data_IF_517544378666
#
_entry.id   IF_517544378666
#
_cell.length_a   1.000
_cell.length_b   1.000
_cell.length_c   1.000
_cell.angle_alpha   90.00
_cell.angle_beta   90.00
_cell.angle_gamma   90.00
#
_symmetry.space_group_name_H-M   'P 1'
#
loop_
_entity.id
_entity.type
_entity.pdbx_description
1 polymer ?
#
# COMPACT_ATOMS: atom_id res chain seq x y z
N UNK A 1 -21.07 16.42 -1.25
CA UNK A 1 -20.84 15.57 -2.28
C UNK A 1 -21.81 14.00 -1.77
N UNK A 2 -22.75 13.72 -2.10
CA UNK A 2 -23.53 12.76 -2.17
C UNK A 2 -22.92 11.94 -2.90
N UNK A 3 -23.33 10.85 -3.09
CA UNK A 3 -22.79 9.13 -4.05
C UNK A 3 -23.62 9.95 -5.34
N UNK A 4 -24.51 10.45 -5.55
CA UNK A 4 -25.29 10.93 -6.61
C UNK A 4 -24.56 12.06 -7.30
N UNK A 5 -23.98 13.09 -6.53
CA UNK A 5 -22.95 13.88 -7.30
C UNK A 5 -21.64 13.48 -7.56
N UNK A 6 -21.17 12.36 -7.23
CA UNK A 6 -20.09 11.68 -6.96
C UNK A 6 -20.42 10.73 -8.01
N UNK A 7 -21.17 10.44 -8.83
CA UNK A 7 -21.48 9.63 -9.67
C UNK A 7 -21.09 10.12 -10.97
N UNK A 8 -21.22 11.71 -10.95
CA UNK A 8 -21.01 12.17 -12.45
C UNK A 8 -19.87 12.71 -12.33
N UNK A 9 -19.27 12.85 -11.82
CA UNK A 9 -17.64 12.87 -11.66
C UNK A 9 -16.64 12.07 -12.08
N UNK A 10 -15.79 12.42 -13.31
CA UNK A 10 -15.08 11.53 -13.64
C UNK A 10 -13.53 11.73 -13.09
N UNK A 11 -12.61 10.86 -13.28
CA UNK A 11 -11.42 10.82 -12.76
C UNK A 11 -10.39 11.48 -13.70
N UNK A 12 -9.50 12.00 -13.76
CA UNK A 12 -8.51 12.26 -14.60
C UNK A 12 -6.80 12.34 -13.46
N UNK A 13 -6.20 12.25 -14.88
CA UNK A 13 -4.42 12.33 -14.81
C UNK A 13 -4.54 13.45 -14.30
N UNK A 14 -3.65 13.46 -12.73
CA UNK A 14 -3.11 14.59 -11.72
C UNK A 14 -1.92 14.88 -12.29
N UNK A 15 -1.14 14.36 -12.91
CA UNK A 15 -0.03 14.43 -13.39
C UNK A 15 0.52 14.38 -15.36
N UNK A 16 -0.36 15.54 -16.00
CA UNK A 16 -0.42 14.77 -17.33
C UNK A 16 0.69 15.15 -18.00
N UNK A 17 1.70 15.83 -17.55
CA UNK A 17 2.75 16.17 -18.25
C UNK A 17 4.16 15.30 -18.19
N UNK A 18 3.71 14.65 -17.03
CA UNK A 18 4.80 13.15 -16.73
C UNK A 18 4.32 12.06 -16.94
N UNK A 19 2.90 11.55 -17.13
CA UNK A 19 2.07 10.34 -17.82
C UNK A 19 0.92 10.94 -18.68
N UNK A 20 1.22 11.19 -19.92
CA UNK A 20 0.45 11.90 -20.96
C UNK A 20 -0.35 10.91 -21.31
N UNK A 21 0.21 9.72 -21.42
CA UNK A 21 -0.64 7.83 -21.74
C UNK A 21 -1.58 7.76 -20.86
N UNK A 22 -1.24 7.96 -20.11
CA UNK A 22 -2.55 8.20 -18.62
C UNK A 22 -3.66 9.32 -18.87
N UNK A 23 -2.85 10.48 -19.27
CA UNK A 23 -4.09 11.36 -19.54
C UNK A 23 -5.01 11.31 -20.85
N UNK A 24 -4.69 10.54 -21.43
CA UNK A 24 -5.05 9.84 -22.98
C UNK A 24 -7.07 9.83 -22.92
N UNK A 25 -6.99 9.27 -21.50
CA UNK A 25 -8.16 8.67 -21.25
C UNK A 25 -9.17 9.26 -20.12
N UNK A 26 -8.71 11.06 -19.61
CA UNK A 26 -8.95 11.63 -18.78
C UNK A 26 -10.78 12.00 -19.56
N UNK A 27 -11.44 12.13 -18.39
CA UNK A 27 -12.98 12.33 -18.28
C UNK A 27 -13.73 10.74 -18.60
N UNK A 28 -13.03 9.65 -19.12
CA UNK A 28 -13.74 8.30 -19.56
C UNK A 28 -14.23 7.42 -18.07
N UNK A 29 -13.46 7.72 -16.85
CA UNK A 29 -13.95 6.66 -15.83
C UNK A 29 -14.32 7.11 -14.92
N UNK A 30 -15.55 6.83 -13.87
CA UNK A 30 -15.98 7.05 -12.82
C UNK A 30 -14.63 6.62 -11.35
N UNK A 31 -15.50 6.87 -10.91
CA UNK A 31 -15.12 7.01 -8.93
C UNK A 31 -15.72 5.67 -8.70
N UNK A 32 -14.87 4.35 -8.75
CA UNK A 32 -15.86 3.09 -8.40
C UNK A 32 -15.56 3.19 -6.88
N UNK A 33 -16.62 2.47 -6.08
CA UNK A 33 -17.21 2.07 -5.17
C UNK A 33 -16.65 0.66 -4.74
N UNK A 34 -16.40 0.43 -2.97
CA UNK A 34 -15.56 -0.71 -2.62
C UNK A 34 -16.76 -1.94 -3.17
N UNK A 35 -17.78 -1.82 -3.19
CA UNK A 35 -18.79 -2.57 -3.39
C UNK A 35 -18.34 -3.56 -5.46
N UNK A 36 -18.28 -2.00 -6.15
CA UNK A 36 -17.53 -2.84 -7.43
C UNK A 36 -16.99 -2.85 -7.49
N UNK A 37 -15.55 -2.57 -6.70
CA UNK A 37 -14.49 -3.17 -6.81
C UNK A 37 -14.39 -4.73 -6.29
N UNK A 38 -14.99 -5.42 -5.43
CA UNK A 38 -15.22 -6.41 -4.72
C UNK A 38 -15.98 -7.18 -6.20
N UNK A 39 -17.23 -6.73 -6.12
CA UNK A 39 -17.76 -7.43 -7.27
C UNK A 39 -17.38 -8.12 -8.72
N UNK A 40 -15.85 -7.32 -8.93
CA UNK A 40 -15.67 -6.95 -10.25
C UNK A 40 -14.38 -7.84 -10.64
N UNK A 41 -15.02 -9.02 -11.73
CA UNK A 41 -14.36 -10.03 -11.83
C UNK A 41 -13.16 -10.38 -12.01
N UNK A 42 -12.28 -9.20 -12.60
CA UNK A 42 -11.10 -9.53 -12.42
C UNK A 42 -9.93 -9.55 -11.19
N UNK A 43 -10.82 -9.39 -10.18
CA UNK A 43 -10.16 -9.40 -8.67
C UNK A 43 -10.35 -11.34 -8.19
N UNK A 44 -10.60 -12.04 -9.25
CA UNK A 44 -11.19 -13.23 -8.82
C UNK A 44 -9.49 -13.87 -8.68
N UNK A 45 -8.90 -14.58 -7.47
CA UNK A 45 -7.99 -15.34 -6.85
C UNK A 45 -6.74 -14.32 -6.55
N UNK A 46 -6.73 -12.90 -7.17
CA UNK A 46 -6.26 -11.17 -6.60
C UNK A 46 -6.26 -11.73 -4.74
N UNK A 47 -4.86 -10.75 -4.69
CA UNK A 47 -4.50 -10.09 -3.45
C UNK A 47 -5.22 -8.56 -3.54
N UNK A 48 -6.22 -8.32 -2.51
CA UNK A 48 -6.94 -6.97 -2.65
C UNK A 48 -6.18 -6.16 -1.68
N UNK A 49 -5.84 -4.91 -1.63
CA UNK A 49 -4.89 -4.25 -0.65
C UNK A 49 -5.86 -2.97 -0.49
N UNK A 50 -6.64 -2.54 0.64
CA UNK A 50 -7.65 -1.67 0.96
C UNK A 50 -6.41 -0.72 1.80
N UNK A 51 -6.81 0.16 1.56
CA UNK A 51 -5.93 0.93 2.03
C UNK A 51 -7.13 2.44 2.93
N UNK A 52 -7.38 2.36 3.93
CA UNK A 52 -8.32 3.41 5.06
C UNK A 52 -7.24 4.46 5.12
N UNK A 53 -8.53 5.50 4.32
CA UNK A 53 -7.23 6.67 4.45
C UNK A 53 -8.14 7.85 6.14
N UNK A 54 -7.55 8.11 6.47
CA UNK A 54 -8.49 8.94 7.74
C UNK A 54 -8.98 8.53 8.45
N UNK A 55 -9.14 7.40 9.06
CA UNK A 55 -10.07 6.55 9.76
C UNK A 55 -10.55 7.19 10.94
N UNK A 56 -9.47 7.65 12.16
CA UNK A 56 -9.96 8.13 13.16
C UNK A 56 -10.65 9.83 13.10
N UNK A 57 -10.11 10.33 11.97
CA UNK A 57 -10.73 11.65 11.53
C UNK A 57 -12.45 11.62 11.25
N UNK A 58 -13.11 10.48 10.38
CA UNK A 58 -14.34 10.25 10.27
C UNK A 58 -15.06 9.64 11.56
N UNK A 59 -13.91 8.52 12.25
CA UNK A 59 -14.88 8.28 12.91
C UNK A 59 -15.01 8.92 14.31
N UNK A 60 -14.46 9.88 14.65
CA UNK A 60 -14.32 11.43 15.78
C UNK A 60 -15.61 11.72 15.21
N UNK A 61 -16.17 11.55 14.05
CA UNK A 61 -17.04 12.73 13.54
C UNK A 61 -18.41 11.67 13.60
N UNK A 62 -18.67 10.93 13.98
CA UNK A 62 -19.65 9.67 14.21
C UNK A 62 -20.14 8.79 13.15
N UNK A 63 -18.72 8.45 11.93
CA UNK A 63 -18.73 7.65 11.04
C UNK A 63 -18.09 6.16 11.41
N UNK A 64 -18.40 5.39 11.99
CA UNK A 64 -18.38 4.25 11.93
C UNK A 64 -17.38 3.39 10.57
N UNK A 65 -16.00 3.82 10.32
CA UNK A 65 -15.76 3.61 9.46
C UNK A 65 -14.95 1.48 9.52
N UNK A 66 -14.57 1.29 10.25
CA UNK A 66 -14.94 -0.08 10.47
C UNK A 66 -16.14 -0.69 10.27
N UNK A 67 -16.72 -0.38 10.77
CA UNK A 67 -18.50 -1.08 10.90
C UNK A 67 -18.79 -1.33 8.92
N UNK A 68 -18.33 -0.26 8.59
CA UNK A 68 -18.67 0.29 7.20
C UNK A 68 -17.67 -1.02 6.13
N UNK A 69 -16.54 -0.83 5.91
CA UNK A 69 -15.45 -1.92 5.96
C UNK A 69 -16.09 -3.20 5.87
N UNK A 70 -15.87 -3.49 7.34
CA UNK A 70 -16.35 -4.75 7.70
C UNK A 70 -17.99 -5.48 6.98
N UNK A 71 -19.12 -4.60 6.74
CA UNK A 71 -20.28 -5.04 6.66
C UNK A 71 -20.28 -5.27 4.79
N UNK A 72 -19.21 -4.34 4.13
CA UNK A 72 -19.28 -3.88 2.83
C UNK A 72 -18.19 -5.63 2.18
N UNK A 73 -17.22 -5.85 3.27
CA UNK A 73 -16.45 -7.68 3.33
C UNK A 73 -17.74 -8.72 3.33
N UNK A 74 -18.51 -8.20 4.32
CA UNK A 74 -19.32 -9.49 4.49
C UNK A 74 -20.27 -9.65 3.62
N UNK A 75 -21.20 -9.19 3.15
CA UNK A 75 -21.73 -8.48 1.99
C UNK A 75 -21.27 -9.03 0.33
N UNK A 76 -20.02 -9.43 0.49
CA UNK A 76 -19.19 -10.07 -1.25
C UNK A 76 -18.61 -11.33 -0.73
N UNK A 77 -18.62 -11.45 -1.97
CA UNK A 77 -18.03 -13.01 -2.05
C UNK A 77 -16.94 -13.31 -1.91
N UNK A 78 -16.30 -12.18 -1.67
CA UNK A 78 -14.41 -12.27 -2.10
C UNK A 78 -13.81 -13.63 -1.77
N UNK A 79 -14.60 -14.32 -0.33
CA UNK A 79 -13.64 -15.67 -0.35
C UNK A 79 -14.13 -16.72 -1.05
N UNK A 80 -15.49 -16.73 -1.87
CA UNK A 80 -15.67 -17.84 -2.56
C UNK A 80 -14.57 -17.47 -3.90
N UNK A 81 -14.32 -17.00 -4.09
CA UNK A 81 -13.89 -16.28 -5.54
C UNK A 81 -12.29 -16.00 -5.24
N UNK A 82 -11.75 -16.58 -3.88
CA UNK A 82 -10.35 -16.92 -3.86
C UNK A 82 -9.65 -15.51 -3.67
N UNK A 83 -10.53 -14.67 -3.30
CA UNK A 83 -9.70 -12.84 -2.98
C UNK A 83 -9.02 -13.11 -1.87
N UNK A 84 -7.43 -12.47 -1.73
CA UNK A 84 -6.89 -12.31 -0.96
C UNK A 84 -6.98 -11.14 0.00
N UNK A 85 -7.70 -10.41 1.21
CA UNK A 85 -7.27 -9.05 1.68
C UNK A 85 -6.72 -8.55 2.73
N UNK A 86 -5.83 -7.60 2.51
CA UNK A 86 -5.07 -6.64 3.29
C UNK A 86 -5.14 -5.75 3.24
N UNK A 87 -5.73 -5.05 4.47
CA UNK A 87 -6.03 -4.28 5.29
C UNK A 87 -5.00 -3.35 5.82
N UNK A 88 -4.62 -1.70 4.69
CA UNK A 88 -3.91 -1.02 5.42
C UNK A 88 -4.14 0.43 6.14
N UNK A 89 -3.38 0.90 6.89
CA UNK A 89 -3.53 2.51 6.98
C UNK A 89 -2.34 2.87 8.06
N UNK A 90 -2.40 3.85 8.09
CA UNK A 90 -1.02 5.12 9.04
C UNK A 90 -1.32 5.30 10.17
N UNK A 91 -3.20 5.11 10.52
CA UNK A 91 -3.66 5.05 11.52
C UNK A 91 -3.89 3.79 12.50
N UNK A 92 -3.10 4.11 13.51
CA UNK A 92 -2.48 2.75 14.20
C UNK A 92 -3.44 2.23 15.32
N UNK A 93 -4.64 3.31 15.49
CA UNK A 93 -5.62 3.14 16.52
C UNK A 93 -7.18 2.45 15.78
N UNK A 94 -7.05 2.90 14.50
CA UNK A 94 -7.57 2.69 13.28
C UNK A 94 -7.68 1.30 12.94
N UNK A 95 -6.29 1.25 12.50
CA UNK A 95 -5.98 -0.38 12.52
C UNK A 95 -6.36 -1.62 13.62
N UNK A 96 -6.10 -1.49 14.38
CA UNK A 96 -7.13 -1.87 15.85
C UNK A 96 -8.74 -2.21 15.37
N UNK A 97 -9.11 -1.05 15.25
CA UNK A 97 -10.63 -1.25 14.93
C UNK A 97 -11.33 -1.62 14.00
N UNK A 98 -10.07 -2.06 12.97
CA UNK A 98 -10.06 -2.54 11.68
C UNK A 98 -9.98 -4.44 11.86
N UNK A 99 -9.30 -4.64 12.59
CA UNK A 99 -8.81 -5.56 13.12
C UNK A 99 -10.08 -6.51 14.03
N UNK A 100 -10.76 -5.52 14.63
CA UNK A 100 -11.64 -6.27 15.37
C UNK A 100 -12.95 -6.08 14.76
N UNK A 101 -13.16 -5.32 14.10
CA UNK A 101 -14.40 -5.14 12.93
C UNK A 101 -14.64 -5.88 12.17
N UNK A 102 -13.31 -6.61 11.35
CA UNK A 102 -12.85 -7.22 9.99
C UNK A 102 -12.87 -8.81 10.17
N UNK A 103 -12.26 -8.85 11.32
CA UNK A 103 -12.02 -10.57 12.04
C UNK A 103 -10.54 -10.82 10.79
N UNK A 104 -10.15 -12.14 11.66
CA UNK A 104 -8.88 -12.69 11.01
C UNK A 104 -8.58 -13.25 10.03
N UNK A 105 -9.49 -13.36 8.75
CA UNK A 105 -9.25 -14.18 7.79
C UNK A 105 -8.79 -13.09 6.97
N UNK A 106 -8.13 -11.67 7.19
CA UNK A 106 -7.16 -10.70 6.26
C UNK A 106 -6.08 -10.64 7.01
N UNK A 107 -5.37 -10.31 5.92
CA UNK A 107 -3.96 -9.72 6.87
C UNK A 107 -4.07 -8.02 7.43
N UNK A 108 -3.61 -7.70 8.36
CA UNK A 108 -3.28 -5.73 8.58
C UNK A 108 -1.85 -5.77 8.47
N UNK A 109 -1.77 -4.82 7.42
CA UNK A 109 -0.53 -4.46 7.01
C UNK A 109 -0.35 -2.84 8.01
N UNK A 110 0.76 -2.20 8.39
CA UNK A 110 0.79 -0.74 9.09
C UNK A 110 1.50 -0.09 7.97
N UNK A 111 1.39 1.24 7.51
CA UNK A 111 2.07 1.92 6.46
C UNK A 111 2.84 2.86 7.56
N UNK A 112 3.73 3.15 7.23
CA UNK A 112 4.79 4.00 7.82
C UNK A 112 5.53 4.73 7.00
N UNK A 113 5.99 5.77 7.20
CA UNK A 113 6.94 6.72 6.22
C UNK A 113 7.95 7.73 7.32
N UNK A 114 9.47 8.20 6.59
CA UNK A 114 10.14 8.62 7.23
C UNK A 114 9.20 9.78 8.49
N UNK A 115 8.31 11.11 7.82
CA UNK A 115 7.95 11.82 8.36
C UNK A 115 6.71 11.16 9.83
N UNK A 116 6.62 9.86 9.91
CA UNK A 116 5.50 9.32 10.82
C UNK A 116 6.35 8.35 11.69
N UNK A 117 7.57 8.59 11.97
CA UNK A 117 8.51 7.58 12.77
C UNK A 117 8.72 8.25 14.08
N UNK A 118 8.73 7.33 14.92
CA UNK A 118 8.77 7.97 16.71
C UNK A 118 9.09 9.30 16.81
N UNK A 119 8.99 10.63 17.46
CA UNK A 119 9.79 11.50 18.16
C UNK A 119 11.48 11.03 18.12
N UNK A 120 12.09 11.58 17.67
CA UNK A 120 14.22 11.39 18.00
C UNK A 120 14.41 10.39 16.77
N UNK A 121 13.59 9.70 16.16
CA UNK A 121 14.21 8.56 15.18
C UNK A 121 14.33 9.16 13.99
N UNK A 122 15.26 8.39 13.21
CA UNK A 122 15.68 9.18 11.70
C UNK A 122 15.77 7.74 11.38
N UNK A 123 15.55 6.72 11.51
CA UNK A 123 15.61 5.60 11.18
C UNK A 123 14.77 4.55 11.44
N UNK A 124 13.72 3.62 10.65
CA UNK A 124 13.09 2.87 11.34
C UNK A 124 13.84 1.74 12.77
N UNK A 125 13.02 2.01 13.66
CA UNK A 125 14.04 0.94 14.85
C UNK A 125 13.29 -0.23 15.36
N UNK A 126 14.21 -1.18 15.55
CA UNK A 126 13.97 -2.34 16.03
C UNK A 126 13.11 -2.70 16.90
N UNK A 127 12.95 -1.50 17.95
CA UNK A 127 11.29 -1.68 18.72
C UNK A 127 10.49 -1.20 18.18
N UNK A 128 10.71 -0.22 17.77
CA UNK A 128 9.32 0.24 17.04
C UNK A 128 8.41 -0.41 16.12
N UNK A 129 9.55 -1.74 15.28
CA UNK A 129 9.01 -2.63 14.37
C UNK A 129 8.29 -3.87 15.62
N UNK A 130 8.98 -4.30 16.50
CA UNK A 130 8.17 -4.98 17.35
C UNK A 130 7.00 -4.62 17.80
N UNK A 131 7.07 -3.10 18.01
CA UNK A 131 5.60 -2.89 18.78
C UNK A 131 4.35 -3.27 17.40
N UNK A 132 5.15 -2.83 15.86
CA UNK A 132 3.88 -3.11 15.51
C UNK A 132 3.69 -4.12 15.18
N UNK A 133 5.01 -5.51 14.93
CA UNK A 133 4.50 -6.77 15.03
C UNK A 133 3.79 -7.67 16.78
N UNK A 134 3.41 -6.79 17.52
CA UNK A 134 2.87 -6.86 18.65
C UNK A 134 1.20 -7.11 18.05
N UNK A 135 0.71 -6.41 16.88
CA UNK A 135 -1.18 -6.09 16.87
C UNK A 135 -1.05 -6.29 15.19
N UNK A 136 -0.42 -6.19 14.47
CA UNK A 136 -0.35 -6.51 12.80
C UNK A 136 0.62 -7.53 12.17
N UNK A 137 0.16 -8.42 10.83
CA UNK A 137 0.79 -9.25 10.06
C UNK A 137 2.27 -8.50 9.09
N UNK A 138 2.39 -6.98 9.04
CA UNK A 138 3.26 -6.62 8.21
C UNK A 138 3.15 -5.00 8.16
N UNK A 139 4.23 -4.54 7.81
CA UNK A 139 4.70 -3.17 7.29
C UNK A 139 4.70 -2.83 6.21
N UNK A 140 4.36 -1.82 5.36
CA UNK A 140 4.67 -0.96 4.48
C UNK A 140 5.37 0.40 4.30
N UNK A 141 6.24 0.26 3.97
CA UNK A 141 7.48 1.54 3.99
C UNK A 141 7.26 2.35 2.68
N UNK A 142 7.67 3.46 3.38
CA UNK A 142 7.90 4.57 2.21
C UNK A 142 9.83 4.09 1.59
N UNK A 143 9.79 3.84 0.47
CA UNK A 143 10.93 3.99 -0.10
C UNK A 143 12.46 5.30 0.62
N UNK A 144 11.57 6.16 0.63
CA UNK A 144 13.16 6.96 1.69
C UNK A 144 13.40 5.87 2.84
N UNK A 145 12.61 5.06 3.45
CA UNK A 145 12.94 4.09 4.49
C UNK A 145 13.94 2.94 4.43
N UNK A 146 14.07 2.97 3.23
CA UNK A 146 14.69 2.01 2.50
C UNK A 146 16.33 2.80 1.91
N UNK A 147 16.33 4.11 2.10
CA UNK A 147 17.62 4.80 1.66
C UNK A 147 18.65 4.72 2.50
N UNK A 148 20.11 4.48 2.05
CA UNK A 148 21.19 4.62 2.79
C UNK A 148 22.26 5.16 2.45
N UNK A 149 23.35 5.85 2.70
CA UNK A 149 24.26 6.50 2.24
C UNK A 149 25.69 5.77 2.27
N UNK A 150 25.68 5.29 0.60
CA UNK A 150 27.37 4.43 0.40
C UNK A 150 28.44 5.14 0.56
N UNK A 151 29.33 4.61 0.42
CA UNK A 151 30.67 4.82 0.76
C UNK A 151 31.29 6.60 0.18
N UNK A 152 30.66 6.95 -1.25
CA UNK A 152 30.64 8.28 -1.95
C UNK A 152 29.92 8.95 -1.61
N UNK A 153 29.07 9.03 -0.62
CA UNK A 153 27.66 9.65 -0.10
C UNK A 153 26.66 10.03 -0.87
N UNK A 154 26.21 8.63 -1.90
CA UNK A 154 25.03 8.84 -3.04
C UNK A 154 23.82 7.95 -1.99
N UNK A 155 22.75 8.25 -1.89
CA UNK A 155 21.25 7.03 -1.59
C UNK A 155 21.75 6.01 -2.63
N UNK A 156 21.89 4.69 -1.42
CA UNK A 156 21.55 3.52 -2.28
C UNK A 156 20.35 2.76 -1.40
N UNK A 157 19.64 2.16 -2.35
CA UNK A 157 18.48 1.07 -1.30
C UNK A 157 19.25 0.41 -0.78
N UNK A 158 19.11 0.02 0.54
CA UNK A 158 19.32 -0.99 1.65
C UNK A 158 18.65 -1.79 2.32
N UNK A 159 18.76 -3.05 2.64
CA UNK A 159 18.15 -4.15 2.87
C UNK A 159 17.91 -3.84 4.84
N UNK A 160 18.98 -2.74 5.47
CA UNK A 160 18.76 -2.82 6.36
C UNK A 160 17.68 -2.78 7.56
N UNK A 161 16.29 -1.69 6.96
CA UNK A 161 15.29 -1.95 7.43
C UNK A 161 14.15 -2.97 7.01
N UNK A 162 14.26 -3.66 6.30
CA UNK A 162 13.94 -4.77 5.68
C UNK A 162 13.87 -5.85 6.67
N UNK A 163 15.83 -6.22 6.70
CA UNK A 163 15.75 -7.65 7.64
C UNK A 163 15.34 -7.24 9.19
N UNK A 164 15.06 -5.95 9.90
CA UNK A 164 14.85 -5.76 10.77
C UNK A 164 13.65 -6.24 11.01
N UNK A 165 12.66 -5.74 9.72
CA UNK A 165 11.09 -6.04 10.11
C UNK A 165 11.36 -7.58 9.92
N UNK A 166 11.30 -8.03 9.07
CA UNK A 166 11.60 -9.78 9.07
C UNK A 166 12.08 -10.38 10.06
N UNK A 167 12.84 -9.72 10.87
CA UNK A 167 13.59 -10.35 11.92
C UNK A 167 12.26 -10.21 13.28
N UNK A 168 11.54 -9.33 13.06
CA UNK A 168 10.42 -9.01 13.85
C UNK A 168 9.18 -10.10 13.39
N UNK A 169 9.12 -10.84 12.19
CA UNK A 169 8.26 -11.89 11.90
C UNK A 169 7.14 -11.03 11.29
N UNK A 170 7.83 -9.39 10.76
CA UNK A 170 6.37 -8.92 9.79
C UNK A 170 6.53 -9.15 8.55
N UNK A 171 5.69 -9.71 7.27
CA UNK A 171 5.64 -9.35 6.37
C UNK A 171 6.12 -7.82 6.09
N UNK A 172 6.34 -7.44 4.35
CA UNK A 172 7.50 -5.88 4.19
C UNK A 172 7.07 -5.22 2.72
N UNK A 173 6.36 -4.55 2.69
CA UNK A 173 5.51 -3.82 1.59
C UNK A 173 6.85 -2.58 1.33
N UNK A 174 7.17 -2.33 0.17
CA UNK A 174 7.34 -0.88 0.04
C UNK A 174 6.24 -0.26 -0.89
N UNK A 175 6.63 1.35 -0.46
CA UNK A 175 5.67 2.28 -1.87
C UNK A 175 6.43 3.83 -1.91
N UNK A 176 5.99 4.10 -2.89
CA UNK A 176 5.65 3.67 -4.32
C UNK A 176 6.83 3.50 -5.44
N UNK A 177 7.13 2.78 -5.97
CA UNK A 177 7.87 2.49 -7.11
C UNK A 177 7.38 3.42 -8.11
N UNK A 178 8.01 4.12 -8.90
CA UNK A 178 7.89 4.97 -10.03
C UNK A 178 8.58 4.63 -10.88
N UNK A 179 8.40 4.78 -12.47
CA UNK A 179 9.42 4.90 -13.66
C UNK A 179 9.61 5.90 -13.60
N UNK A 180 9.04 7.28 -13.31
CA UNK A 180 9.46 8.52 -13.57
C UNK A 180 10.48 9.32 -12.77
N UNK A 181 10.31 8.38 -11.31
CA UNK A 181 11.53 8.86 -10.18
C UNK A 181 13.20 7.96 -10.72
N UNK A 182 13.48 7.18 -11.62
CA UNK A 182 14.37 6.77 -12.20
C UNK A 182 15.50 7.99 -12.49
N UNK A 183 16.87 7.79 -12.15
CA UNK A 183 18.08 8.18 -12.02
C UNK A 183 18.73 7.51 -12.98
N UNK A 184 18.54 6.39 -12.67
CA UNK A 184 19.16 5.15 -14.06
C UNK A 184 18.07 4.93 -15.08
N UNK A 185 18.52 3.41 -15.97
CA UNK A 185 17.49 3.17 -16.43
C UNK A 185 16.19 2.47 -15.65
N UNK A 186 15.03 2.63 -15.88
CA UNK A 186 14.13 2.21 -15.09
C UNK A 186 13.92 0.74 -15.13
N UNK A 187 14.61 0.04 -15.78
CA UNK A 187 15.27 -1.68 -15.48
C UNK A 187 16.17 -1.85 -14.31
N UNK A 188 17.35 -0.63 -14.31
CA UNK A 188 17.99 -1.19 -13.34
C UNK A 188 17.25 -0.70 -12.07
N UNK A 189 16.58 0.64 -11.79
CA UNK A 189 16.51 1.18 -10.82
C UNK A 189 14.90 0.29 -9.92
N UNK A 190 14.28 -0.95 -10.88
CA UNK A 190 13.33 -1.46 -10.40
C UNK A 190 14.08 -2.65 -10.01
N UNK A 191 15.07 -2.98 -10.76
CA UNK A 191 15.70 -4.51 -9.99
C UNK A 191 16.47 -3.76 -8.98
N UNK A 192 17.13 -3.13 -8.33
CA UNK A 192 17.47 -2.69 -7.04
C UNK A 192 16.18 -2.81 -6.04
N UNK A 193 14.95 -2.46 -6.46
CA UNK A 193 13.97 -2.66 -5.59
C UNK A 193 13.82 -3.83 -5.51
N UNK A 194 13.27 -4.73 -6.55
CA UNK A 194 13.17 -5.95 -6.53
C UNK A 194 13.86 -6.91 -5.74
N UNK A 195 15.39 -6.87 -5.84
CA UNK A 195 16.13 -7.93 -5.38
C UNK A 195 16.13 -7.78 -3.65
N UNK A 196 15.68 -6.83 -2.97
CA UNK A 196 15.79 -6.52 -1.67
C UNK A 196 15.14 -7.58 -0.46
N UNK A 197 14.28 -8.22 -0.79
CA UNK A 197 13.57 -9.57 -0.37
C UNK A 197 12.46 -8.95 0.16
N UNK A 198 12.07 -7.77 -0.18
CA UNK A 198 10.51 -7.18 -0.08
C UNK A 198 9.22 -8.42 -0.49
N UNK A 199 8.28 -8.58 -0.13
CA UNK A 199 7.27 -9.47 0.14
C UNK A 199 6.14 -9.24 -0.89
N UNK A 200 6.39 -7.33 -1.15
CA UNK A 200 5.58 -6.55 -2.38
C UNK A 200 5.88 -5.48 -2.25
N UNK A 201 5.54 -4.80 -3.54
CA UNK A 201 5.88 -3.49 -4.07
C UNK A 201 4.67 -3.00 -4.66
N UNK A 202 4.68 -1.55 -3.99
CA UNK A 202 3.53 -0.81 -4.82
C UNK A 202 4.40 -0.25 -5.67
N UNK A 203 3.96 -0.51 -6.83
CA UNK A 203 4.10 0.12 -8.39
C UNK A 203 3.29 0.70 -9.34
N UNK A 204 3.61 1.85 -9.94
CA UNK A 204 2.57 2.95 -10.66
C UNK A 204 2.73 1.95 -12.08
N UNK A 205 4.05 1.38 -12.12
CA UNK A 205 3.94 0.83 -13.27
C UNK A 205 4.12 -1.07 -12.82
N UNK A 206 3.29 -1.73 -13.12
CA UNK A 206 3.16 -3.33 -12.60
C UNK A 206 3.92 -4.10 -13.84
N UNK A 207 3.02 -3.62 -15.28
CA UNK A 207 4.00 -4.49 -16.14
C UNK A 207 5.45 -4.45 -16.08
N UNK A 208 6.20 -2.82 -15.73
CA UNK A 208 7.94 -3.24 -16.11
C UNK A 208 8.13 -3.72 -14.51
N UNK A 209 7.82 -3.89 -13.80
CA UNK A 209 8.34 -4.36 -12.45
C UNK A 209 7.96 -5.94 -13.12
N UNK A 210 6.81 -6.10 -13.29
CA UNK A 210 6.86 -7.82 -13.70
C UNK A 210 7.76 -8.53 -14.39
N UNK A 211 8.01 -7.54 -15.79
CA UNK A 211 9.19 -7.98 -16.53
C UNK A 211 10.27 -7.84 -16.19
N UNK A 212 11.04 -7.61 -14.75
CA UNK A 212 12.11 -7.76 -13.93
C UNK A 212 11.90 -8.64 -13.19
N UNK A 213 10.93 -9.01 -12.54
CA UNK A 213 10.64 -10.06 -11.38
C UNK A 213 10.85 -11.20 -12.52
N UNK A 214 9.65 -11.79 -13.40
CA UNK A 214 9.77 -13.06 -14.23
C UNK A 214 11.03 -13.15 -14.87
N UNK A 215 12.03 -12.28 -15.19
CA UNK A 215 13.54 -12.28 -15.83
C UNK A 215 13.97 -13.00 -14.66
N UNK A 216 14.20 -12.74 -13.52
CA UNK A 216 15.19 -12.79 -12.22
C UNK A 216 15.00 -14.23 -11.64
N UNK A 217 13.94 -14.87 -11.88
CA UNK A 217 13.21 -16.25 -11.22
C UNK A 217 13.85 -17.23 -12.35
#
# INVERSE_FOLDING_TARGET
FDLVELADVRAIERLPEVRPGSAKFDGQFKIPTIDQLLAAPFMDGKTLVIEVKHGMHFTTRGMDIAGILSEKLERSDWKARGIKVVIESFDYEMMLLLKAACGADKKYVFLTEQARLPEGETHISACYLKQIAEDFDGVSLDLPLLLELDETGTHTISNGSIELAKAAGLEVYAWTLKAEDATTSVDEYFAKVALTGLDGIFVDQPDLLRSIVDGTA
#
